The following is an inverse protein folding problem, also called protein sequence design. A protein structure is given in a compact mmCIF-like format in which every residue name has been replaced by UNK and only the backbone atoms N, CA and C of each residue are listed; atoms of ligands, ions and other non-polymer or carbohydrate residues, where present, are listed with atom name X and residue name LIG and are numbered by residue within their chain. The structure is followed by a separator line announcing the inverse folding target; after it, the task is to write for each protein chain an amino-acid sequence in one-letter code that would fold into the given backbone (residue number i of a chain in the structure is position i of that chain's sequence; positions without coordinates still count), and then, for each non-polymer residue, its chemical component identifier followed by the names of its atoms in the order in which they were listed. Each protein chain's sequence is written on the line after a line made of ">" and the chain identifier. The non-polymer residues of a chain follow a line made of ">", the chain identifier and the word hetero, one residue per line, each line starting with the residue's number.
data_IF_241085139268
#
_entry.id   IF_241085139268
#
_cell.length_a   1.000
_cell.length_b   1.000
_cell.length_c   1.000
_cell.angle_alpha   90.00
_cell.angle_beta   90.00
_cell.angle_gamma   90.00
#
_symmetry.space_group_name_H-M   'P 1'
#
loop_
_entity.id
_entity.type
_entity.pdbx_description
1 polymer ?
#
# COMPACT_ATOMS: atom_id res chain seq x y z
N UNK A 1 -5.47 7.06 -13.50
CA UNK A 1 -4.76 6.86 -14.38
C UNK A 1 -5.18 6.81 -15.69
N UNK A 2 -5.41 6.73 -17.06
CA UNK A 2 -6.00 7.37 -18.07
C UNK A 2 -4.50 6.85 -19.64
N UNK A 3 -5.19 6.18 -20.25
CA UNK A 3 -4.25 5.64 -21.67
C UNK A 3 -2.89 4.84 -21.35
N UNK A 4 -1.51 5.15 -22.01
CA UNK A 4 -0.46 4.54 -21.62
C UNK A 4 -0.25 4.97 -20.11
N UNK A 5 -0.20 5.58 -19.48
CA UNK A 5 0.03 5.26 -18.06
C UNK A 5 -0.86 3.88 -17.09
N UNK A 6 -2.15 4.03 -17.14
CA UNK A 6 -2.63 2.57 -17.02
C UNK A 6 -2.06 1.29 -17.67
N UNK A 7 -1.53 1.24 -19.07
CA UNK A 7 -1.18 0.55 -19.52
C UNK A 7 0.34 0.16 -18.52
N UNK A 8 1.45 0.98 -18.57
CA UNK A 8 2.13 0.59 -17.76
C UNK A 8 1.80 0.40 -16.28
N UNK A 9 1.21 0.69 -15.65
CA UNK A 9 0.61 0.84 -14.35
C UNK A 9 -0.21 -1.15 -14.07
N UNK A 10 -0.62 -1.52 -15.14
CA UNK A 10 -1.28 -2.79 -15.23
C UNK A 10 0.01 -3.98 -15.78
N UNK A 11 1.24 -3.30 -16.10
CA UNK A 11 2.29 -4.68 -16.90
C UNK A 11 2.64 -4.24 -15.39
N UNK A 12 2.95 -3.16 -14.68
CA UNK A 12 4.40 -3.47 -13.56
C UNK A 12 3.32 -4.30 -12.53
N UNK A 13 2.03 -4.06 -12.52
CA UNK A 13 0.89 -4.64 -11.06
C UNK A 13 1.19 -6.31 -11.77
N UNK A 14 1.13 -6.69 -13.13
CA UNK A 14 1.38 -7.75 -13.42
C UNK A 14 2.24 -8.72 -13.21
N UNK A 15 3.42 -8.07 -13.29
CA UNK A 15 4.94 -8.45 -13.15
C UNK A 15 4.85 -8.57 -11.57
N UNK A 16 4.31 -7.54 -10.84
CA UNK A 16 4.19 -7.85 -9.44
C UNK A 16 3.50 -9.75 -9.51
N UNK A 17 2.72 -9.54 -9.65
CA UNK A 17 1.63 -10.49 -9.00
C UNK A 17 2.30 -11.91 -9.28
N UNK A 18 3.06 -11.88 -10.70
CA UNK A 18 3.24 -12.93 -11.96
C UNK A 18 5.08 -13.22 -11.28
N UNK A 19 5.67 -12.39 -11.15
CA UNK A 19 7.17 -12.50 -11.25
C UNK A 19 7.94 -12.56 -9.93
N UNK A 20 6.94 -11.27 -9.22
CA UNK A 20 7.87 -10.72 -7.93
C UNK A 20 7.53 -11.41 -6.59
N UNK A 21 6.00 -11.94 -6.31
CA UNK A 21 5.27 -12.45 -5.67
C UNK A 21 5.75 -14.30 -5.91
N UNK A 22 5.84 -14.69 -4.35
CA UNK A 22 5.89 -16.39 -4.52
C UNK A 22 5.07 -16.95 -5.16
N UNK A 23 5.04 -18.70 -5.53
CA UNK A 23 3.62 -19.32 -5.64
C UNK A 23 2.79 -19.50 -4.66
N UNK A 24 3.33 -19.22 -3.16
CA UNK A 24 2.64 -19.38 -2.14
C UNK A 24 1.94 -18.35 -1.56
N UNK A 25 2.27 -16.80 -2.08
CA UNK A 25 1.79 -16.06 -1.53
C UNK A 25 0.50 -15.82 -2.52
N UNK A 26 -0.48 -15.16 -1.53
CA UNK A 26 -1.99 -14.99 -1.68
C UNK A 26 -2.04 -13.25 -1.88
N UNK A 27 -2.53 -12.88 -3.08
CA UNK A 27 -3.16 -11.90 -3.42
C UNK A 27 -5.02 -11.70 -3.49
N UNK A 28 -4.83 -10.13 -3.19
CA UNK A 28 -6.22 -9.34 -3.28
C UNK A 28 -6.30 -8.42 -4.25
N UNK A 29 -7.15 -8.02 -5.18
CA UNK A 29 -7.31 -6.88 -5.81
C UNK A 29 -8.67 -5.77 -5.81
N UNK A 30 -7.58 -4.55 -5.94
CA UNK A 30 -9.07 -3.71 -5.71
C UNK A 30 -8.70 -2.74 -7.01
N UNK A 31 -9.29 -2.19 -7.35
CA UNK A 31 -9.34 -0.58 -7.91
C UNK A 31 -10.50 0.52 -7.64
N UNK A 32 -9.93 1.63 -7.55
CA UNK A 32 -10.74 2.81 -6.90
C UNK A 32 -10.57 3.89 -8.34
N UNK A 33 -11.88 4.62 -7.93
CA UNK A 33 -11.85 5.89 -8.79
C UNK A 33 -12.50 6.94 -7.68
N UNK A 34 -13.72 7.23 -8.33
CA UNK A 34 -14.23 7.67 -7.06
C UNK A 34 -14.97 7.12 -6.23
N UNK A 35 -14.96 5.35 -6.33
CA UNK A 35 -15.77 4.54 -5.74
C UNK A 35 -14.75 3.41 -5.38
N UNK A 36 -14.79 2.46 -4.70
CA UNK A 36 -13.73 1.10 -4.32
C UNK A 36 -14.53 0.02 -4.38
N UNK A 37 -13.56 -0.78 -5.41
CA UNK A 37 -14.26 -2.03 -6.24
C UNK A 37 -13.55 -3.28 -5.69
N UNK A 38 -13.70 -3.98 -5.30
CA UNK A 38 -12.77 -5.46 -4.57
C UNK A 38 -13.31 -6.26 -6.11
N UNK A 39 -11.96 -6.78 -6.74
CA UNK A 39 -12.22 -7.55 -8.54
C UNK A 39 -11.83 -9.01 -7.70
N UNK A 40 -11.16 -9.30 -6.77
CA UNK A 40 -10.55 -10.12 -6.44
C UNK A 40 -10.52 -10.25 -5.04
N UNK A 41 -10.86 -11.07 -3.75
CA UNK A 41 -10.12 -11.67 -3.10
C UNK A 41 -8.78 -12.56 -2.81
N UNK A 42 -8.57 -12.72 -1.60
CA UNK A 42 -7.52 -13.58 -1.22
C UNK A 42 -7.04 -14.96 -2.03
N UNK A 43 -5.99 -15.10 -3.19
CA UNK A 43 -6.14 -16.36 -3.78
C UNK A 43 -4.58 -16.38 -4.16
N UNK A 44 -3.75 -17.57 -4.07
CA UNK A 44 -2.65 -17.47 -4.88
C UNK A 44 -2.97 -17.88 -6.29
N UNK A 45 -4.55 -18.13 -6.71
CA UNK A 45 -4.23 -18.27 -8.25
C UNK A 45 -4.22 -16.78 -8.93
N UNK A 46 -3.25 -16.68 -10.11
CA UNK A 46 -3.21 -15.63 -10.70
C UNK A 46 -4.06 -15.43 -11.81
N UNK A 47 -4.58 -16.60 -12.39
CA UNK A 47 -5.52 -15.92 -13.15
C UNK A 47 -6.91 -15.19 -13.30
N UNK A 48 -7.34 -15.52 -12.18
CA UNK A 48 -8.57 -14.19 -11.90
C UNK A 48 -8.24 -13.09 -11.73
N UNK A 49 -6.80 -13.10 -10.88
CA UNK A 49 -6.52 -11.69 -10.69
C UNK A 49 -6.04 -10.51 -11.90
N UNK A 50 -5.21 -11.67 -12.84
CA UNK A 50 -5.16 -10.58 -14.33
C UNK A 50 -6.16 -10.38 -15.05
N UNK A 51 -7.02 -11.52 -15.23
CA UNK A 51 -8.17 -11.34 -16.00
C UNK A 51 -9.11 -9.98 -15.15
N UNK A 52 -9.34 -10.11 -13.79
CA UNK A 52 -9.80 -8.63 -13.33
C UNK A 52 -9.19 -7.00 -13.25
N UNK A 53 -7.41 -7.64 -13.16
CA UNK A 53 -6.86 -6.15 -13.84
C UNK A 53 -6.60 -5.66 -15.45
N UNK A 54 -6.57 -7.01 -16.38
CA UNK A 54 -7.61 -6.27 -17.62
C UNK A 54 -8.51 -5.23 -18.04
N UNK A 55 -9.49 -5.79 -17.00
CA UNK A 55 -11.07 -5.41 -17.18
C UNK A 55 -11.17 -4.24 -16.29
N UNK A 56 -10.06 -3.58 -15.35
CA UNK A 56 -10.78 -2.02 -14.89
C UNK A 56 -10.23 -1.06 -15.62
N UNK A 57 -10.88 -0.03 -15.85
CA UNK A 57 -11.12 0.52 -16.69
C UNK A 57 -10.77 2.07 -16.06
N UNK A 58 -10.57 2.95 -16.10
CA UNK A 58 -10.08 4.62 -15.58
C UNK A 58 -11.48 5.37 -15.75
N UNK A 59 -12.08 5.58 -15.03
CA UNK A 59 -13.20 6.32 -14.53
C UNK A 59 -13.28 7.42 -13.52
N UNK A 60 -13.70 8.37 -13.40
CA UNK A 60 -14.45 9.65 -12.70
C UNK A 60 -13.32 10.39 -11.46
N UNK A 61 -13.04 10.40 -10.62
CA UNK A 61 -12.11 10.94 -9.49
C UNK A 61 -11.71 9.84 -8.93
N UNK A 62 -10.62 10.72 -8.06
CA UNK A 62 -9.91 9.61 -7.14
C UNK A 62 -9.82 9.24 -6.03
N UNK A 63 -10.58 8.87 -5.44
CA UNK A 63 -10.29 8.27 -3.41
C UNK A 63 -9.49 7.25 -3.30
N UNK A 64 -8.15 7.57 -2.94
CA UNK A 64 -7.45 6.89 -2.35
C UNK A 64 -7.24 6.58 -0.64
N UNK A 65 -7.43 7.40 0.66
CA UNK A 65 -8.16 7.57 1.48
C UNK A 65 -9.29 6.32 1.63
N UNK A 66 -10.17 6.23 0.98
CA UNK A 66 -11.67 5.32 1.03
C UNK A 66 -10.99 4.01 0.36
N UNK A 67 -9.90 3.98 -0.74
CA UNK A 67 -9.94 2.77 -1.33
C UNK A 67 -8.78 1.95 0.14
N UNK A 68 -8.35 2.96 0.63
CA UNK A 68 -7.03 2.13 1.96
C UNK A 68 -7.91 1.82 2.73
N UNK A 69 -9.09 2.99 3.30
CA UNK A 69 -9.94 2.48 4.26
C UNK A 69 -10.84 1.28 3.95
N UNK A 70 -11.18 0.66 2.79
CA UNK A 70 -12.17 -0.44 2.28
C UNK A 70 -11.04 -1.77 2.51
N UNK A 71 -9.96 -1.43 2.08
CA UNK A 71 -9.08 -2.28 2.07
C UNK A 71 -8.31 -2.81 3.21
N UNK A 72 -8.39 -2.31 4.31
CA UNK A 72 -8.21 -2.85 5.53
C UNK A 72 -8.78 -3.80 5.93
N UNK A 73 -10.27 -3.73 6.34
CA UNK A 73 -11.01 -5.14 6.84
C UNK A 73 -10.92 -6.04 6.15
N UNK A 74 -10.34 -6.52 4.79
CA UNK A 74 -9.78 -7.88 3.73
C UNK A 74 -8.89 -8.60 4.66
N UNK A 75 -8.13 -7.73 5.26
CA UNK A 75 -6.99 -8.48 5.67
C UNK A 75 -7.07 -9.17 7.23
N UNK A 76 -8.23 -9.39 7.25
CA UNK A 76 -8.88 -10.25 8.05
C UNK A 76 -9.04 -11.54 7.97
N UNK A 77 -9.52 -11.78 6.85
CA UNK A 77 -9.67 -13.02 6.13
C UNK A 77 -8.33 -13.72 5.21
N UNK A 78 -7.19 -13.30 5.36
CA UNK A 78 -6.07 -13.53 5.03
C UNK A 78 -5.14 -14.92 5.45
N UNK A 79 -4.68 -15.61 4.86
CA UNK A 79 -3.80 -16.81 5.78
C UNK A 79 -2.51 -16.62 6.05
N UNK A 80 -1.48 -15.66 6.06
CA UNK A 80 -0.45 -15.38 6.27
C UNK A 80 -0.50 -14.04 6.74
N UNK A 81 0.35 -13.99 8.11
CA UNK A 81 0.94 -13.11 9.05
C UNK A 81 1.04 -12.02 8.20
N UNK A 82 1.88 -11.92 7.53
CA UNK A 82 2.93 -10.95 7.08
C UNK A 82 2.00 -10.55 6.23
N UNK A 83 1.39 -9.32 6.09
CA UNK A 83 1.05 -9.28 4.92
C UNK A 83 0.89 -7.59 4.11
N UNK A 84 0.89 -6.89 3.13
CA UNK A 84 1.43 -5.73 3.06
C UNK A 84 -0.21 -5.09 1.71
N UNK A 85 -0.06 -3.87 1.69
CA UNK A 85 -1.19 -3.08 0.52
C UNK A 85 -0.18 -2.38 -0.04
N UNK A 86 -0.22 -2.44 -1.26
CA UNK A 86 0.80 -2.17 -2.29
C UNK A 86 -0.07 -0.99 -3.27
N UNK A 87 -0.42 0.37 -3.39
CA UNK A 87 -1.46 1.30 -3.82
C UNK A 87 -0.52 1.89 -4.42
N UNK A 88 -0.87 1.80 -6.05
CA UNK A 88 -0.68 2.90 -7.10
C UNK A 88 -1.68 4.08 -7.45
N UNK A 89 -0.92 4.88 -7.83
CA UNK A 89 -1.80 6.27 -8.07
C UNK A 89 -1.24 7.21 -8.78
N UNK A 90 -2.02 8.13 -9.79
CA UNK A 90 -1.19 9.05 -10.48
C UNK A 90 -1.77 10.46 -10.07
N UNK A 91 -2.33 10.40 -8.76
CA UNK A 91 -3.02 12.11 -8.36
C UNK A 91 -3.55 11.91 -7.01
N UNK A 92 -3.98 13.13 -6.99
CA UNK A 92 -4.18 13.32 -5.57
C UNK A 92 -5.48 13.15 -5.62
N UNK A 93 -5.96 12.52 -3.90
CA UNK A 93 -7.03 12.07 -3.38
C UNK A 93 -7.94 13.51 -3.79
N UNK A 94 -9.00 13.29 -4.18
CA UNK A 94 -10.00 14.53 -5.14
C UNK A 94 -11.21 13.75 -4.55
N UNK A 95 -12.03 12.67 -4.00
CA UNK A 95 -13.08 12.33 -4.12
C UNK A 95 -13.28 11.51 -2.74
N UNK A 96 -12.41 11.19 -1.95
CA UNK A 96 -12.71 10.69 -0.32
C UNK A 96 -13.61 10.85 0.22
N UNK A 97 -14.44 10.67 0.88
CA UNK A 97 -14.62 10.64 2.47
C UNK A 97 -14.50 10.66 3.54
N UNK A 98 -13.25 9.84 3.57
CA UNK A 98 -12.67 9.12 4.60
C UNK A 98 -11.25 10.61 4.77
N UNK A 99 -11.19 11.12 5.85
CA UNK A 99 -10.32 12.02 6.27
C UNK A 99 -8.86 11.23 6.24
N UNK A 100 -8.06 12.23 6.12
CA UNK A 100 -6.31 11.80 6.12
C UNK A 100 -6.14 11.12 7.69
N UNK A 101 -6.92 12.16 8.22
CA UNK A 101 -6.73 11.93 10.02
C UNK A 101 -7.52 10.97 10.63
N UNK A 102 -8.57 10.36 10.15
CA UNK A 102 -8.85 9.20 10.50
C UNK A 102 -8.49 7.72 9.14
N UNK A 103 -8.08 7.66 8.60
CA UNK A 103 -7.12 6.75 7.88
C UNK A 103 -5.38 6.51 8.51
N UNK A 104 -4.74 8.19 9.30
CA UNK A 104 -3.76 7.41 9.94
C UNK A 104 -4.40 6.78 11.23
N UNK A 105 -5.61 7.12 11.70
CA UNK A 105 -5.89 6.38 12.96
C UNK A 105 -6.13 5.23 12.76
N UNK A 106 -6.55 4.72 11.90
CA UNK A 106 -6.86 3.54 11.35
C UNK A 106 -5.84 2.29 11.00
N UNK A 107 -4.57 3.07 10.36
CA UNK A 107 -3.72 2.16 10.03
C UNK A 107 -2.80 2.58 11.18
N UNK A 108 -2.96 3.16 12.31
CA UNK A 108 -2.06 2.83 13.64
C UNK A 108 -3.13 1.64 14.20
N UNK A 109 -3.82 1.36 14.14
CA UNK A 109 -4.72 0.60 14.97
C UNK A 109 -4.65 -0.99 14.02
N UNK A 110 -4.39 -0.90 12.54
CA UNK A 110 -4.81 -1.73 11.60
C UNK A 110 -2.99 -3.14 12.32
N UNK A 111 -3.47 -4.29 11.43
CA UNK A 111 -1.93 -5.00 11.20
C UNK A 111 -1.33 -4.86 9.80
N UNK A 112 -1.89 -3.68 8.81
CA UNK A 112 -1.51 -3.44 7.87
C UNK A 112 -0.37 -2.81 7.50
N UNK A 113 0.47 -3.17 6.78
CA UNK A 113 2.08 -2.29 5.77
C UNK A 113 1.20 -1.64 4.59
N UNK A 114 1.09 -0.66 4.66
CA UNK A 114 1.32 0.27 3.32
C UNK A 114 1.94 0.74 2.36
N UNK A 115 2.56 0.26 1.32
CA UNK A 115 3.37 0.61 0.19
C UNK A 115 2.44 1.33 -0.53
N UNK A 116 3.32 2.47 -1.47
CA UNK A 116 2.94 3.32 -2.27
C UNK A 116 4.05 3.49 -3.23
N UNK A 117 3.16 3.23 -4.36
CA UNK A 117 3.77 3.93 -5.48
C UNK A 117 3.19 5.36 -6.35
N UNK A 118 3.89 6.41 -5.82
CA UNK A 118 2.67 7.89 -6.55
C UNK A 118 3.42 8.30 -7.39
N UNK A 119 2.60 8.33 -8.68
CA UNK A 119 3.53 8.85 -10.04
C UNK A 119 2.95 10.75 -10.07
N UNK A 120 4.08 11.18 -9.92
CA UNK A 120 4.05 12.91 -9.71
C UNK A 120 3.40 13.18 -11.96
N UNK A 121 2.75 13.94 -11.51
CA UNK A 121 2.21 14.49 -12.98
C UNK A 121 2.41 15.67 -13.16
N UNK A 122 3.96 16.91 -13.53
CA UNK A 122 4.31 17.93 -13.37
C UNK A 122 3.69 18.99 -13.84
N UNK A 123 2.45 18.52 -15.26
CA UNK A 123 2.09 19.58 -15.62
C UNK A 123 0.25 19.21 -15.36
N UNK A 124 0.27 18.92 -14.15
CA UNK A 124 -1.33 18.29 -13.82
C UNK A 124 -1.57 20.01 -12.72
N UNK A 125 -3.04 20.31 -12.95
CA UNK A 125 -3.18 20.91 -11.99
C UNK A 125 -2.97 20.85 -10.56
N UNK A 126 -2.46 21.91 -9.82
CA UNK A 126 -1.74 21.49 -8.51
C UNK A 126 -2.92 21.17 -7.45
N UNK A 127 -4.15 21.12 -7.69
CA UNK A 127 -5.48 20.35 -6.78
C UNK A 127 -5.34 18.80 -7.30
N UNK A 128 -4.54 18.83 -8.99
CA UNK A 128 -4.65 17.23 -9.31
C UNK A 128 -3.42 16.00 -8.55
N UNK A 129 -2.75 17.50 -8.24
CA UNK A 129 -0.95 16.36 -7.62
C UNK A 129 -0.73 16.05 -6.38
N UNK A 130 -0.25 14.65 -6.56
CA UNK A 130 -0.24 14.15 -5.30
C UNK A 130 0.44 15.18 -4.31
N UNK A 131 0.24 15.32 -3.19
CA UNK A 131 1.19 15.69 -2.04
C UNK A 131 1.45 14.13 -1.68
N UNK A 132 3.21 14.13 -1.91
CA UNK A 132 4.26 13.38 -1.11
C UNK A 132 4.57 13.25 -0.09
N UNK A 133 4.33 14.39 0.47
CA UNK A 133 4.64 14.24 2.03
C UNK A 133 3.39 13.42 2.76
N UNK A 134 2.45 13.78 2.40
CA UNK A 134 0.89 12.91 3.14
C UNK A 134 0.92 11.73 2.77
N UNK A 135 1.22 11.00 1.43
CA UNK A 135 1.86 9.86 0.91
C UNK A 135 2.89 9.59 1.60
N UNK A 136 3.80 9.89 1.97
CA UNK A 136 4.94 9.19 2.72
C UNK A 136 4.77 8.45 4.42
N UNK A 137 3.87 9.99 4.61
CA UNK A 137 3.36 9.48 6.19
C UNK A 137 2.61 8.39 6.39
N UNK A 138 1.53 8.62 5.24
CA UNK A 138 0.12 7.21 5.51
C UNK A 138 0.91 6.37 5.14
N UNK A 139 2.16 6.12 4.28
CA UNK A 139 3.22 4.79 4.72
C UNK A 139 3.73 4.53 5.65
N UNK A 140 4.59 5.46 6.30
CA UNK A 140 5.33 5.38 7.28
C UNK A 140 4.81 5.34 8.71
N UNK A 141 3.02 5.57 8.66
CA UNK A 141 2.29 5.48 9.89
C UNK A 141 2.44 4.11 10.38
N UNK A 142 2.12 3.36 9.43
CA UNK A 142 1.69 1.53 8.99
C UNK A 142 3.45 0.69 9.34
N UNK A 143 4.47 1.50 9.10
CA UNK A 143 5.69 0.77 9.07
C UNK A 143 6.26 0.39 7.33
N UNK A 144 5.72 0.95 6.48
CA UNK A 144 5.89 0.95 5.37
C UNK A 144 6.64 2.27 4.61
N UNK A 145 7.00 2.54 3.46
CA UNK A 145 7.00 3.64 2.55
C UNK A 145 6.52 3.65 1.64
N UNK A 146 6.40 4.88 1.27
CA UNK A 146 5.74 5.35 -0.58
C UNK A 146 7.21 6.34 -1.17
N UNK A 147 7.36 5.76 -2.81
CA UNK A 147 7.95 6.52 -3.78
C UNK A 147 6.68 7.25 -4.22
N UNK A 148 7.62 8.46 -4.56
CA UNK A 148 7.09 9.93 -5.55
C UNK A 148 8.11 9.23 -6.74
N UNK A 149 7.41 8.78 -7.67
CA UNK A 149 8.61 8.73 -8.95
C UNK A 149 7.95 9.55 -10.55
N UNK A 150 8.69 9.93 -11.19
CA UNK A 150 8.48 11.26 -12.29
C UNK A 150 8.03 10.70 -13.29
N UNK A 151 8.06 9.24 -13.27
CA UNK A 151 7.75 8.61 -14.79
C UNK A 151 7.17 7.19 -14.75
N UNK A 152 6.37 7.36 -15.46
CA UNK A 152 5.66 5.43 -15.55
C UNK A 152 6.49 4.61 -15.52
N UNK A 153 7.60 4.89 -16.63
CA UNK A 153 8.99 3.52 -16.61
C UNK A 153 9.64 3.58 -15.52
N UNK A 154 9.47 4.55 -14.17
CA UNK A 154 9.85 3.52 -12.54
C UNK A 154 8.91 2.75 -11.80
N UNK A 155 7.78 3.09 -12.53
CA UNK A 155 6.64 2.03 -11.38
C UNK A 155 7.16 0.25 -11.05
N UNK A 156 7.94 -0.20 -12.25
CA UNK A 156 8.58 -1.70 -12.21
C UNK A 156 9.48 -1.44 -11.23
N UNK A 157 10.66 -0.91 -11.50
CA UNK A 157 11.37 -0.55 -9.98
C UNK A 157 11.50 -0.34 -8.48
N UNK A 158 9.95 0.39 -8.61
CA UNK A 158 9.42 0.90 -7.51
C UNK A 158 8.77 -0.64 -7.17
N UNK A 159 8.01 -1.30 -7.88
CA UNK A 159 7.36 -2.49 -7.57
C UNK A 159 8.55 -3.36 -7.25
N UNK A 160 9.21 -3.78 -7.59
CA UNK A 160 10.86 -4.60 -7.13
C UNK A 160 11.21 -4.24 -6.26
N UNK A 161 11.81 -3.18 -5.50
CA UNK A 161 11.80 -2.56 -4.34
C UNK A 161 11.27 -2.93 -3.54
N UNK A 162 10.02 -2.52 -3.45
CA UNK A 162 8.29 -3.04 -2.36
C UNK A 162 8.63 -4.26 -2.22
N UNK A 163 8.36 -5.47 -3.34
CA UNK A 163 8.79 -6.55 -3.06
C UNK A 163 9.85 -7.52 -2.44
N UNK A 164 11.47 -6.89 -2.73
CA UNK A 164 12.55 -7.31 -2.51
C UNK A 164 12.27 -6.97 -0.11
N UNK A 165 11.65 -5.67 0.09
CA UNK A 165 11.76 -5.28 1.47
C UNK A 165 10.46 -6.13 1.73
N UNK A 166 9.40 -6.47 1.40
CA UNK A 166 8.27 -7.78 1.81
C UNK A 166 9.23 -8.93 2.01
N UNK A 167 10.15 -9.50 1.16
CA UNK A 167 10.70 -10.41 1.06
C UNK A 167 11.72 -10.63 2.44
N UNK A 168 12.23 -9.62 2.69
CA UNK A 168 13.56 -9.30 4.20
C UNK A 168 12.25 -9.72 5.36
N UNK A 169 10.81 -8.86 5.11
CA UNK A 169 10.53 -8.71 6.40
C UNK A 169 10.84 -9.91 7.70
N UNK A 170 10.77 -9.87 8.67
CA UNK A 170 11.16 -9.88 10.02
C UNK A 170 9.34 -9.74 10.56
N UNK A 171 9.13 -10.86 11.30
CA UNK A 171 7.91 -10.62 11.96
C UNK A 171 8.43 -10.91 13.91
N UNK A 172 8.31 -9.63 14.46
CA UNK A 172 8.94 -9.52 16.17
C UNK A 172 7.58 -9.74 16.90
N UNK A 173 7.79 -10.82 17.52
CA UNK A 173 6.37 -10.64 18.76
C UNK A 173 7.24 -10.79 20.14
N UNK A 174 6.20 -9.68 20.78
CA UNK A 174 6.06 -9.65 22.28
C UNK A 174 5.22 -9.52 23.33
N UNK A 175 5.11 -10.16 24.10
CA UNK A 175 4.15 -9.75 25.22
C UNK A 175 4.03 -8.56 26.17
N UNK A 176 3.28 -7.75 25.86
CA UNK A 176 3.39 -6.27 26.90
C UNK A 176 3.06 -6.39 28.14
N UNK A 177 4.00 -6.27 29.48
CA UNK A 177 3.82 -6.35 30.55
C UNK A 177 2.43 -5.57 31.48
N UNK A 178 2.26 -4.47 30.52
CA UNK A 178 0.87 -3.54 31.07
C UNK A 178 -0.23 -4.03 30.11
N UNK A 179 -1.14 -4.22 30.70
CA UNK A 179 -2.60 -4.30 30.18
C UNK A 179 -3.30 -3.19 29.09
N UNK A 180 -4.07 -3.51 28.60
CA UNK A 180 -4.67 -2.66 27.23
C UNK A 180 -5.31 -1.16 27.87
N UNK A 181 -5.08 0.10 27.54
CA UNK A 181 -6.14 1.06 28.14
C UNK A 181 -6.33 1.75 26.88
N UNK A 182 -6.35 1.22 25.65
CA UNK A 182 -6.50 1.93 24.49
C UNK A 182 -5.79 3.52 24.02
N UNK A 183 -3.92 3.62 24.96
CA UNK A 183 -3.63 4.44 24.80
C UNK A 183 -2.59 4.21 23.44
N UNK A 184 -1.62 5.34 22.44
CA UNK A 184 -0.69 5.00 21.20
C UNK A 184 0.06 4.42 22.76
N UNK A 185 0.95 3.39 22.30
CA UNK A 185 2.41 3.37 22.55
C UNK A 185 3.03 3.10 21.09
N UNK A 186 4.22 3.78 21.15
CA UNK A 186 5.37 3.99 20.27
C UNK A 186 6.38 2.31 20.17
N UNK A 187 6.43 2.31 19.39
CA UNK A 187 7.33 1.42 18.53
C UNK A 187 8.78 1.84 18.11
N UNK A 188 10.35 1.09 18.97
CA UNK A 188 11.15 1.50 18.50
C UNK A 188 11.94 0.36 18.05
N UNK A 189 12.19 -0.09 16.88
CA UNK A 189 13.19 -1.21 16.26
C UNK A 189 14.60 -0.41 16.46
N UNK A 190 15.85 -1.21 16.64
CA UNK A 190 17.10 -1.15 16.17
C UNK A 190 17.72 -2.12 15.87
N UNK A 191 18.59 -2.10 14.82
CA UNK A 191 20.03 -3.26 14.75
C UNK A 191 21.03 -2.56 15.82
N UNK A 192 21.35 -3.41 16.48
CA UNK A 192 22.65 -3.41 17.51
C UNK A 192 23.58 -3.01 16.87
N UNK A 193 24.10 -4.17 15.74
CA UNK A 193 25.45 -4.39 14.94
C UNK A 193 24.87 -4.31 13.20
N UNK A 194 25.39 -3.59 12.55
CA UNK A 194 25.43 -3.32 11.06
C UNK A 194 25.40 -1.72 10.91
N UNK A 195 26.34 -1.21 9.88
CA UNK A 195 26.43 -0.50 9.31
C UNK A 195 25.77 -0.50 7.60
N UNK A 196 24.63 0.79 7.53
CA UNK A 196 23.67 0.69 6.52
C UNK A 196 22.45 0.14 6.50
N UNK A 197 22.03 -0.25 7.09
CA UNK A 197 20.53 -1.13 7.64
C UNK A 197 19.25 0.12 7.80
N UNK A 198 18.48 0.60 6.85
CA UNK A 198 17.17 0.88 7.29
C UNK A 198 16.62 -0.16 7.74
N UNK A 199 15.82 0.56 8.65
CA UNK A 199 14.89 -0.55 9.57
C UNK A 199 13.74 0.39 9.34
N UNK A 200 12.67 -0.67 8.90
CA UNK A 200 11.44 0.31 9.44
C UNK A 200 10.41 -1.09 9.94
N UNK A 201 9.48 -0.62 10.44
CA UNK A 201 8.76 -0.73 11.67
C UNK A 201 7.45 0.33 11.90
N UNK A 202 6.64 -0.42 12.46
CA UNK A 202 5.22 0.31 12.53
C UNK A 202 5.88 1.47 13.99
N UNK A 203 5.51 2.55 13.40
CA UNK A 203 5.74 3.85 14.84
C UNK A 203 5.05 3.72 16.10
N UNK A 204 3.68 2.37 16.31
CA UNK A 204 3.43 2.08 17.49
C UNK A 204 1.96 1.62 17.03
N UNK A 205 1.39 0.94 18.30
CA UNK A 205 0.20 0.19 18.31
C UNK A 205 -1.15 1.40 19.27
N UNK A 206 -2.57 1.40 19.54
CA UNK A 206 -3.00 1.68 20.06
C UNK A 206 -3.39 0.30 20.61
N UNK A 207 -3.67 0.07 22.16
CA UNK A 207 -3.59 -1.38 22.91
C UNK A 207 -4.86 -0.77 24.12
#
# INVERSE_FOLDING_TARGET
>A
MRGPRMDDARLAVKTFLVELLKPEDEAALLVFNHATRVLSNWTTDREPLLAALADARPTGGTAIYDAVNTAIPLFRDRRHPRAAMVLVSDGADTASDTTVIDLKQRLSRGDVFLYGVAIDTPNARSSQRINPQVFRELSAQSGGYAEVIGSTAEIGPAMARIAEELNAQYMLGYTPVTPGDGRFRSIRVSVSKGLGYIVRARRGVVR
#
